data_IF_708646265175
#
_entry.id   IF_708646265175
#
_cell.length_a   1.000
_cell.length_b   1.000
_cell.length_c   1.000
_cell.angle_alpha   90.00
_cell.angle_beta   90.00
_cell.angle_gamma   90.00
#
_symmetry.space_group_name_H-M   'P 1'
#
loop_
_entity.id
_entity.type
_entity.pdbx_description
1 polymer ?
#
# COMPACT_ATOMS: atom_id res chain seq x y z
N UNK A 1 -18.31 22.09 4.46
CA UNK A 1 -16.91 21.22 5.76
C UNK A 1 -16.43 22.34 5.88
N UNK A 2 -16.00 22.31 7.14
CA UNK A 2 -15.13 23.30 8.11
C UNK A 2 -13.62 23.29 7.26
N UNK A 3 -12.43 24.18 7.44
CA UNK A 3 -11.46 23.54 7.14
C UNK A 3 -10.60 23.23 8.15
N UNK A 4 -10.93 23.27 9.44
CA UNK A 4 -10.74 22.24 10.54
C UNK A 4 -10.65 20.83 10.39
N UNK A 5 -11.64 20.15 9.62
CA UNK A 5 -12.11 18.90 9.62
C UNK A 5 -11.09 18.34 8.51
N UNK A 6 -11.03 18.75 7.37
CA UNK A 6 -10.06 18.78 6.26
C UNK A 6 -8.15 18.40 7.09
N UNK A 7 -8.33 19.03 7.57
CA UNK A 7 -6.54 19.77 8.54
C UNK A 7 -6.52 18.40 9.67
N UNK A 8 -7.78 17.96 10.50
CA UNK A 8 -7.71 16.67 11.20
C UNK A 8 -7.78 15.23 10.20
N UNK A 9 -8.38 15.52 9.61
CA UNK A 9 -8.93 14.41 8.69
C UNK A 9 -6.99 14.13 7.75
N UNK A 10 -6.35 14.95 6.99
CA UNK A 10 -4.75 14.79 7.30
C UNK A 10 -4.21 14.33 7.93
N UNK A 11 -4.13 14.98 8.98
CA UNK A 11 -3.17 14.45 10.09
C UNK A 11 -3.64 12.65 10.31
N UNK A 12 -5.49 12.92 10.75
CA UNK A 12 -5.13 11.53 11.44
C UNK A 12 -4.93 10.59 10.41
N UNK A 13 -5.29 10.55 9.15
CA UNK A 13 -5.21 9.31 8.19
C UNK A 13 -3.54 9.40 7.46
N UNK A 14 -2.93 10.32 8.14
CA UNK A 14 -1.49 9.93 7.56
C UNK A 14 -0.46 9.47 8.83
N UNK A 15 -1.12 9.45 10.08
CA UNK A 15 -0.70 8.64 11.26
C UNK A 15 -1.19 7.52 11.25
N UNK A 16 -2.28 7.05 11.28
CA UNK A 16 -3.04 5.75 10.96
C UNK A 16 -2.09 5.09 9.97
N UNK A 17 -2.35 5.30 8.78
CA UNK A 17 -1.47 4.89 7.54
C UNK A 17 -0.31 4.65 7.89
N UNK A 18 0.75 5.61 8.02
CA UNK A 18 1.92 5.22 8.52
C UNK A 18 2.32 3.90 9.53
N UNK A 19 1.03 3.91 10.39
CA UNK A 19 1.60 2.93 11.69
C UNK A 19 0.79 1.56 10.81
N UNK A 20 0.15 1.75 10.01
CA UNK A 20 -0.29 0.57 9.07
C UNK A 20 0.98 -0.42 8.15
N UNK A 21 1.48 0.73 7.87
CA UNK A 21 2.78 0.80 6.90
C UNK A 21 4.12 -0.18 7.33
N UNK A 22 4.55 0.89 8.75
CA UNK A 22 5.08 0.17 9.92
C UNK A 22 5.09 -1.21 10.17
N UNK A 23 3.62 -1.87 10.41
CA UNK A 23 3.35 -2.69 10.96
C UNK A 23 3.45 -3.58 9.45
N UNK A 24 3.24 -3.46 8.52
CA UNK A 24 3.07 -4.24 7.49
C UNK A 24 4.60 -4.47 6.85
N UNK A 25 5.48 -3.32 7.18
CA UNK A 25 7.23 -3.69 6.90
C UNK A 25 7.68 -4.65 7.84
N UNK A 26 7.37 -4.23 9.24
CA UNK A 26 7.61 -5.23 10.22
C UNK A 26 7.37 -6.69 9.94
N UNK A 27 6.12 -6.55 9.58
CA UNK A 27 5.49 -8.16 9.17
C UNK A 27 6.17 -8.64 7.91
N UNK A 28 6.87 -7.94 7.08
CA UNK A 28 7.42 -8.47 5.89
C UNK A 28 8.32 -9.01 6.46
N UNK A 29 9.62 -8.36 6.89
CA UNK A 29 10.40 -8.67 7.96
C UNK A 29 11.12 -9.96 8.26
N UNK A 30 9.73 -9.99 9.24
CA UNK A 30 9.33 -11.48 10.06
C UNK A 30 9.12 -12.56 8.83
N UNK A 31 8.01 -12.73 8.12
CA UNK A 31 8.41 -13.62 6.72
C UNK A 31 8.92 -13.52 6.30
N UNK A 32 10.06 -12.82 5.40
CA UNK A 32 11.35 -13.09 4.87
C UNK A 32 12.12 -13.59 5.65
N UNK A 33 12.53 -13.41 6.41
CA UNK A 33 13.80 -14.06 7.58
C UNK A 33 13.72 -15.13 8.21
N UNK A 34 12.19 -15.10 8.03
CA UNK A 34 11.85 -16.83 8.61
C UNK A 34 12.00 -17.42 9.83
N UNK A 35 11.82 -16.34 10.93
CA UNK A 35 12.11 -16.23 12.13
C UNK A 35 11.14 -16.92 12.72
N UNK A 36 9.75 -16.78 12.41
CA UNK A 36 9.02 -17.17 13.17
C UNK A 36 8.85 -19.07 12.93
N UNK A 37 9.76 -19.76 12.53
CA UNK A 37 10.33 -21.02 12.05
C UNK A 37 10.19 -21.86 13.48
N UNK A 38 9.35 -23.00 13.37
CA UNK A 38 8.33 -23.45 12.70
C UNK A 38 7.41 -23.14 12.47
N UNK A 39 6.75 -22.34 12.76
CA UNK A 39 5.27 -21.18 12.74
C UNK A 39 4.80 -20.83 11.49
N UNK A 40 5.92 -20.75 10.48
CA UNK A 40 6.01 -20.16 9.78
C UNK A 40 4.61 -20.30 8.66
N UNK A 41 3.90 -21.36 8.27
CA UNK A 41 3.00 -22.06 7.44
C UNK A 41 1.66 -22.20 7.58
N UNK A 42 1.11 -21.15 8.45
CA UNK A 42 -0.67 -20.91 8.36
C UNK A 42 -0.53 -19.56 6.94
N UNK A 43 -1.23 -19.79 6.29
CA UNK A 43 -1.40 -19.30 4.59
C UNK A 43 -2.15 -17.91 4.90
N UNK A 44 -2.96 -17.69 6.51
CA UNK A 44 -3.04 -16.55 7.13
C UNK A 44 -2.18 -15.96 7.40
N UNK A 45 -0.84 -15.97 7.50
CA UNK A 45 0.20 -15.16 7.90
C UNK A 45 0.84 -14.29 6.38
N UNK A 46 0.59 -15.02 4.99
CA UNK A 46 0.69 -14.05 3.78
C UNK A 46 -0.68 -13.26 3.79
N UNK A 47 -1.58 -13.51 4.22
CA UNK A 47 -2.92 -12.97 3.96
C UNK A 47 -2.73 -11.66 4.26
N UNK A 48 -2.34 -11.83 6.01
CA UNK A 48 -2.56 -10.18 6.66
C UNK A 48 -1.31 -9.66 6.18
N UNK A 49 -0.34 -9.94 5.80
CA UNK A 49 0.58 -8.88 4.74
C UNK A 49 0.12 -8.69 3.78
N UNK A 50 -0.78 -9.23 3.18
CA UNK A 50 -1.53 -8.85 1.83
C UNK A 50 -2.52 -7.80 2.36
N UNK A 51 -3.43 -8.04 2.87
CA UNK A 51 -4.18 -7.63 3.97
C UNK A 51 -3.55 -5.65 4.42
N UNK A 52 -2.91 -6.18 5.02
CA UNK A 52 -2.36 -4.67 5.82
C UNK A 52 -1.41 -3.97 4.72
N UNK A 53 -0.73 -4.48 3.23
CA UNK A 53 -0.63 -3.35 1.94
C UNK A 53 -2.08 -2.92 1.24
N UNK A 54 -2.67 -3.70 1.65
CA UNK A 54 -4.16 -3.08 1.09
C UNK A 54 -4.66 -1.43 1.68
N UNK A 55 -4.60 -1.96 3.32
CA UNK A 55 -5.20 -1.43 3.76
C UNK A 55 -4.24 -0.42 3.68
N UNK A 56 -3.04 -0.15 3.72
CA UNK A 56 -2.18 0.94 3.41
C UNK A 56 -2.12 2.10 2.43
N UNK A 57 -2.58 1.61 0.82
CA UNK A 57 -2.62 1.86 0.47
C UNK A 57 -3.75 2.83 -0.02
N UNK A 58 -5.09 2.00 0.46
CA UNK A 58 -6.54 2.50 1.05
C UNK A 58 -6.24 4.23 1.85
N UNK A 59 -5.64 3.77 3.09
CA UNK A 59 -5.45 5.30 3.71
C UNK A 59 -4.61 5.97 3.03
N UNK A 60 -2.92 6.20 2.14
CA UNK A 60 -2.44 7.06 1.60
C UNK A 60 -3.38 7.19 0.63
N UNK A 61 -4.42 6.70 0.13
CA UNK A 61 -5.41 7.74 -1.11
C UNK A 61 -6.14 8.69 0.00
N UNK A 62 -7.17 8.40 1.15
CA UNK A 62 -7.95 8.80 1.73
C UNK A 62 -6.99 10.32 2.59
N UNK A 63 -5.86 9.80 2.77
CA UNK A 63 -4.61 11.15 3.10
C UNK A 63 -4.47 12.35 2.43
N UNK A 64 -3.99 11.32 0.89
CA UNK A 64 -3.71 12.65 -0.57
C UNK A 64 -5.64 13.43 -0.58
N UNK A 65 -6.43 12.51 -0.50
CA UNK A 65 -7.70 13.19 -0.53
C UNK A 65 -8.03 14.21 -0.28
N UNK A 66 -7.56 14.30 1.62
CA UNK A 66 -7.98 15.16 2.65
C UNK A 66 -6.77 16.11 2.77
N UNK A 67 -5.32 15.85 1.86
CA UNK A 67 -4.41 17.27 1.49
C UNK A 67 -5.18 17.71 0.24
N UNK A 68 -5.30 17.23 -0.21
CA UNK A 68 -6.23 18.46 -1.86
C UNK A 68 -7.66 19.17 -1.34
N UNK A 69 -8.40 18.39 -0.26
CA UNK A 69 -9.41 19.01 0.47
C UNK A 69 -8.73 20.09 1.62
N UNK A 70 -7.80 20.19 2.14
CA UNK A 70 -7.37 21.27 3.16
C UNK A 70 -7.08 22.64 2.32
N UNK A 71 -7.84 23.29 2.46
CA UNK A 71 -8.30 25.10 2.12
C UNK A 71 -6.88 25.96 3.15
N UNK A 72 -6.01 25.31 3.87
CA UNK A 72 -4.90 26.02 4.25
C UNK A 72 -3.60 25.52 3.45
N UNK A 73 -3.69 24.67 3.03
CA UNK A 73 -2.39 24.62 2.22
C UNK A 73 -2.77 23.93 0.60
N UNK A 74 -2.51 25.14 -0.21
CA UNK A 74 -3.40 24.51 -1.74
C UNK A 74 -2.36 23.91 -2.13
N UNK A 75 -2.30 22.30 -2.15
CA UNK A 75 -1.52 21.20 -2.96
C UNK A 75 -2.36 21.50 -4.19
N UNK A 76 -1.63 21.72 -5.40
CA UNK A 76 -1.83 21.54 -6.72
C UNK A 76 -1.79 19.96 -7.02
N UNK A 77 -2.43 19.61 -8.02
CA UNK A 77 -2.15 18.13 -8.65
C UNK A 77 -0.35 17.72 -8.53
N UNK A 78 0.46 18.67 -9.28
CA UNK A 78 1.67 18.44 -9.23
C UNK A 78 2.15 18.58 -8.35
N UNK A 79 1.73 19.11 -6.91
CA UNK A 79 2.43 18.85 -5.87
C UNK A 79 2.35 17.71 -5.34
N UNK A 80 1.24 17.05 -5.67
CA UNK A 80 0.75 15.50 -4.93
C UNK A 80 1.65 14.03 -5.35
N UNK A 81 2.28 14.64 -7.17
CA UNK A 81 2.53 13.36 -7.80
C UNK A 81 4.06 13.96 -8.17
N UNK A 82 4.66 14.99 -8.34
CA UNK A 82 5.79 14.80 -8.59
C UNK A 82 6.61 15.56 -7.59
N UNK A 83 7.85 15.14 -7.44
CA UNK A 83 8.34 15.27 -6.03
C UNK A 83 9.25 16.48 -6.20
N UNK A 84 9.50 17.24 -5.05
CA UNK A 84 10.25 18.69 -5.16
C UNK A 84 9.63 19.51 -5.70
N UNK A 85 8.30 19.22 -6.34
CA UNK A 85 7.01 20.64 -6.77
C UNK A 85 6.55 21.46 -5.91
N UNK A 86 6.44 20.96 -4.53
CA UNK A 86 5.53 21.92 -3.80
C UNK A 86 6.44 23.06 -3.28
N UNK A 87 5.78 23.98 -3.18
CA UNK A 87 6.49 25.34 -1.98
C UNK A 87 6.30 25.03 -0.86
N UNK A 88 5.56 24.20 -0.63
CA UNK A 88 5.23 24.00 0.98
C UNK A 88 6.22 22.58 1.72
N UNK A 89 7.83 23.03 2.39
CA UNK A 89 8.63 21.89 2.64
C UNK A 89 8.67 20.81 1.75
N UNK A 90 9.14 20.79 0.42
CA UNK A 90 9.77 20.13 0.01
C UNK A 90 10.53 19.34 -0.68
N UNK A 91 11.25 19.05 0.78
CA UNK A 91 12.28 17.54 0.86
C UNK A 91 10.86 16.77 1.35
N UNK A 92 9.94 17.17 2.54
CA UNK A 92 9.45 16.33 3.10
C UNK A 92 8.33 15.44 2.68
N UNK A 93 7.44 16.55 1.52
CA UNK A 93 6.80 15.88 0.22
C UNK A 93 7.05 15.15 -0.53
N UNK A 94 8.05 15.37 -1.43
CA UNK A 94 9.40 14.64 -2.10
C UNK A 94 9.64 13.30 -1.38
N UNK A 95 9.80 12.96 -0.38
CA UNK A 95 10.11 11.46 0.03
C UNK A 95 8.67 10.75 0.49
N UNK A 96 7.37 11.67 0.83
CA UNK A 96 5.89 11.46 0.84
C UNK A 96 5.80 10.76 -0.72
N UNK A 97 5.75 11.44 -1.65
CA UNK A 97 5.92 11.22 -2.88
C UNK A 97 6.45 9.16 -3.36
N UNK A 98 7.81 10.03 -3.11
CA UNK A 98 8.68 8.96 -3.44
C UNK A 98 8.18 7.21 -2.82
N UNK A 99 8.15 7.52 -1.24
CA UNK A 99 7.28 6.29 -0.98
C UNK A 99 5.96 5.60 -1.60
N UNK A 100 5.13 7.33 -1.57
CA UNK A 100 4.24 6.66 -2.15
C UNK A 100 3.93 5.95 -3.70
N UNK A 101 5.15 5.89 -4.54
CA UNK A 101 5.36 5.53 -5.87
C UNK A 101 5.73 4.15 -5.51
N UNK A 102 7.18 3.74 -4.13
CA UNK A 102 7.18 2.37 -3.70
C UNK A 102 6.63 1.88 -3.35
N UNK A 103 5.18 2.03 -2.76
CA UNK A 103 3.98 1.60 -1.96
C UNK A 103 3.32 0.45 -2.96
N UNK A 104 3.02 1.47 -4.14
CA UNK A 104 2.01 0.96 -5.29
C UNK A 104 2.87 0.33 -6.01
N UNK A 105 4.80 0.58 -6.64
CA UNK A 105 4.92 -0.64 -6.89
C UNK A 105 4.92 -1.86 -6.70
N UNK A 106 4.99 -1.67 -5.34
CA UNK A 106 5.66 -3.13 -4.76
C UNK A 106 3.77 -4.08 -4.23
N UNK A 107 3.05 -3.36 -4.13
CA UNK A 107 1.88 -3.83 -4.10
C UNK A 107 1.17 -4.33 -5.61
N UNK A 108 1.68 -3.85 -6.31
CA UNK A 108 1.39 -4.08 -8.03
C UNK A 108 1.92 -5.02 -8.04
N UNK A 109 3.08 -5.06 -7.86
CA UNK A 109 4.11 -6.38 -8.30
C UNK A 109 3.49 -7.74 -7.93
N UNK A 110 3.18 -7.58 -6.14
CA UNK A 110 2.79 -8.96 -6.08
C UNK A 110 1.19 -8.98 -6.18
N UNK A 111 0.41 -8.49 -6.61
CA UNK A 111 -1.03 -8.80 -6.94
C UNK A 111 -0.75 -9.14 -9.08
N UNK A 112 0.08 -9.13 -9.31
CA UNK A 112 0.74 -9.29 -10.61
C UNK A 112 1.10 -10.99 -10.53
N UNK A 113 1.50 -11.08 -9.36
CA UNK A 113 2.51 -12.58 -9.36
C UNK A 113 1.46 -13.45 -8.92
N UNK A 114 0.38 -12.52 -7.58
CA UNK A 114 -0.46 -14.03 -7.38
C UNK A 114 -1.75 -14.17 -8.55
N UNK A 115 -1.95 -13.03 -9.73
CA UNK A 115 -2.87 -13.27 -10.86
C UNK A 115 -1.85 -14.85 -11.75
N UNK A 116 -0.80 -14.81 -12.20
CA UNK A 116 -0.11 -15.46 -12.68
C UNK A 116 -0.29 -16.35 -12.05
N UNK A 117 -0.08 -16.96 -11.12
CA UNK A 117 -0.11 -18.42 -9.95
C UNK A 117 -1.37 -18.96 -10.21
N UNK A 118 -2.40 -18.09 -10.07
CA UNK A 118 -3.98 -18.18 -10.21
C UNK A 118 -4.13 -18.84 -11.92
N UNK A 119 -3.68 -18.25 -12.63
CA UNK A 119 -4.02 -18.58 -14.09
C UNK A 119 -3.15 -19.74 -14.22
N UNK A 120 -1.81 -20.27 -13.82
CA UNK A 120 -1.23 -21.34 -13.96
C UNK A 120 -1.84 -22.66 -13.05
N UNK A 121 -2.77 -22.55 -11.91
CA UNK A 121 -3.23 -23.17 -11.34
C UNK A 121 -4.56 -23.64 -12.27
N UNK A 122 -5.10 -23.00 -13.06
CA UNK A 122 -6.15 -23.29 -13.64
C UNK A 122 -5.92 -23.75 -14.61
N UNK A 123 -5.07 -23.61 -15.92
CA UNK A 123 -4.63 -23.96 -16.68
C UNK A 123 -3.65 -25.79 -16.35
N UNK A 124 -3.62 -25.59 -14.99
CA UNK A 124 -3.27 -27.34 -14.94
C UNK A 124 -4.48 -27.98 -14.56
N UNK A 125 -5.73 -27.38 -13.57
CA UNK A 125 -6.99 -27.57 -13.83
C UNK A 125 -7.62 -28.67 -15.25
N UNK A 126 -7.17 -27.55 -16.34
CA UNK A 126 -8.16 -27.90 -17.08
C UNK A 126 -7.37 -29.12 -17.80
N UNK A 127 -6.06 -29.08 -17.87
CA UNK A 127 -4.93 -30.11 -18.41
C UNK A 127 -5.32 -31.89 -17.99
N UNK A 128 -5.40 -31.56 -16.52
CA UNK A 128 -5.66 -32.73 -15.64
C UNK A 128 -6.91 -33.52 -16.05
N UNK A 129 -8.21 -32.77 -16.16
CA UNK A 129 -9.63 -33.10 -16.45
C UNK A 129 -9.25 -33.15 -17.92
N UNK A 130 -8.76 -32.52 -18.85
CA UNK A 130 -8.57 -32.95 -20.49
C UNK A 130 -7.56 -34.90 -20.91
N UNK A 131 -7.10 -34.93 -19.77
CA UNK A 131 -6.32 -35.92 -20.17
C UNK A 131 -6.82 -37.08 -19.49
N UNK A 132 -7.78 -37.18 -18.63
CA UNK A 132 -8.89 -38.35 -17.90
C UNK A 132 -9.85 -39.06 -19.26
N UNK A 133 -9.51 -38.09 -20.45
CA UNK A 133 -10.85 -39.00 -21.26
C UNK A 133 -9.70 -39.46 -22.35
#
# INVERSE_FOLDING_TARGET
MNSQFWWHMARASGIVTWGFLMASALWGILLATRVLKPYDRPAWLLDLHSWLGTITIFGTALHLASLVGDTYVHFGTADLFVPFASSWKPLAVAWGIIGMYLLVAVQGHQQMALDLLDVQRIGLRVRVHAGLH
#
